data_IF_923572650436
#
_entry.id   IF_923572650436
#
_cell.length_a   1.000
_cell.length_b   1.000
_cell.length_c   1.000
_cell.angle_alpha   90.00
_cell.angle_beta   90.00
_cell.angle_gamma   90.00
#
_symmetry.space_group_name_H-M   'P 1'
#
loop_
_entity.id
_entity.type
_entity.pdbx_description
1 polymer ?
#
# COMPACT_ATOMS: atom_id res chain seq x y z
N UNK A 1 -6.43 -4.81 -3.77
CA UNK A 1 -5.31 -3.97 -3.32
C UNK A 1 -4.27 -4.51 -4.19
N UNK A 2 -2.50 -3.48 -4.16
CA UNK A 2 -1.50 -3.57 -3.99
C UNK A 2 -0.88 -3.44 -2.88
N UNK A 3 0.16 -4.38 -2.42
CA UNK A 3 1.15 -3.53 -1.35
C UNK A 3 2.60 -4.45 -1.69
N UNK A 4 3.09 -3.60 -1.44
CA UNK A 4 4.67 -3.91 -1.44
C UNK A 4 5.50 -4.25 -0.01
N UNK A 5 5.92 -4.97 -0.04
CA UNK A 5 6.65 -5.25 1.16
C UNK A 5 8.20 -4.54 0.68
N UNK A 6 8.49 -3.35 2.06
CA UNK A 6 9.64 -2.61 1.48
C UNK A 6 10.63 -3.18 2.59
N UNK A 7 11.94 -2.98 2.24
CA UNK A 7 13.33 -3.10 2.68
C UNK A 7 12.98 -2.15 4.03
N UNK A 8 13.51 -1.80 5.43
CA UNK A 8 12.93 -0.96 6.07
C UNK A 8 14.71 0.33 5.61
N UNK A 9 14.62 1.10 5.19
CA UNK A 9 15.65 1.99 5.18
C UNK A 9 15.33 3.35 6.17
N UNK A 10 16.31 4.12 6.40
CA UNK A 10 16.21 4.82 7.62
C UNK A 10 15.15 6.12 7.65
N UNK A 11 15.02 6.55 5.90
CA UNK A 11 14.10 7.50 5.37
C UNK A 11 12.72 7.18 5.70
N UNK A 12 12.00 5.93 5.05
CA UNK A 12 10.53 5.63 5.42
C UNK A 12 10.30 5.39 6.93
N UNK A 13 11.00 6.04 7.62
CA UNK A 13 11.33 5.17 9.56
C UNK A 13 10.55 6.56 10.19
N UNK A 14 10.84 7.86 9.53
CA UNK A 14 10.40 9.12 9.93
C UNK A 14 8.38 9.50 9.37
N UNK A 15 7.55 8.85 10.79
CA UNK A 15 6.29 9.75 10.93
C UNK A 15 5.26 9.32 9.99
N UNK A 16 5.89 9.02 8.34
CA UNK A 16 5.08 9.85 7.31
C UNK A 16 4.06 8.58 6.67
N UNK A 17 3.64 7.15 7.62
CA UNK A 17 2.83 6.19 6.44
C UNK A 17 2.27 5.70 7.85
N UNK A 18 0.84 5.01 7.67
CA UNK A 18 0.33 3.56 8.14
C UNK A 18 0.57 2.94 8.76
N UNK A 19 2.13 2.13 8.19
CA UNK A 19 2.55 1.35 8.34
C UNK A 19 3.83 1.45 9.30
N UNK A 20 4.03 2.76 9.85
CA UNK A 20 4.80 3.20 10.78
C UNK A 20 4.62 2.50 12.10
N UNK A 21 3.37 3.10 12.66
CA UNK A 21 2.75 2.31 13.47
C UNK A 21 2.09 1.05 13.87
N UNK A 22 2.21 0.17 12.92
CA UNK A 22 2.04 -1.21 12.42
C UNK A 22 3.15 -1.77 13.01
N UNK A 23 4.40 -1.58 11.94
CA UNK A 23 6.12 -1.91 12.25
C UNK A 23 6.40 -1.84 13.91
N UNK A 24 6.15 -0.41 14.52
CA UNK A 24 6.42 -0.33 15.93
C UNK A 24 6.21 -1.14 16.91
N UNK A 25 4.57 -1.92 16.49
CA UNK A 25 3.95 -3.06 16.97
C UNK A 25 4.36 -4.28 17.06
N UNK A 26 4.68 -4.26 15.92
CA UNK A 26 5.15 -5.75 15.13
C UNK A 26 7.52 -5.92 15.90
N UNK A 27 7.70 -4.48 16.09
CA UNK A 27 8.94 -4.68 17.28
C UNK A 27 8.70 -4.14 18.16
N UNK A 28 7.81 -4.41 18.98
CA UNK A 28 7.43 -4.58 20.45
C UNK A 28 6.91 -5.92 20.33
N UNK A 29 6.06 -6.48 19.54
CA UNK A 29 5.97 -7.90 19.81
C UNK A 29 7.01 -9.19 19.36
N UNK A 30 8.26 -8.76 18.51
CA UNK A 30 8.81 -10.36 18.08
C UNK A 30 10.15 -9.63 17.72
N UNK A 31 10.24 -8.26 18.41
CA UNK A 31 11.92 -7.23 18.21
C UNK A 31 12.21 -7.73 16.42
N UNK A 32 13.18 -8.21 16.43
CA UNK A 32 13.38 -8.32 14.52
C UNK A 32 13.99 -9.60 14.42
N UNK A 33 12.59 -10.58 14.31
CA UNK A 33 12.64 -11.91 13.83
C UNK A 33 10.73 -12.20 13.87
N UNK A 34 10.66 -12.21 12.43
CA UNK A 34 9.37 -12.79 13.12
C UNK A 34 9.41 -14.55 13.38
N UNK A 35 8.34 -14.98 14.31
CA UNK A 35 7.95 -16.23 14.80
C UNK A 35 8.49 -17.15 13.84
N UNK A 36 8.62 -18.27 14.19
CA UNK A 36 8.20 -19.74 12.94
C UNK A 36 6.68 -20.55 12.74
N UNK A 37 5.78 -19.12 12.51
CA UNK A 37 4.28 -19.71 12.28
C UNK A 37 3.96 -19.32 10.71
N UNK A 38 2.82 -19.99 10.49
CA UNK A 38 2.26 -19.33 9.27
C UNK A 38 2.01 -17.67 9.49
N UNK A 39 2.12 -17.44 8.13
CA UNK A 39 2.21 -15.77 7.75
C UNK A 39 1.26 -15.17 7.90
N UNK A 40 -0.15 -16.16 8.01
CA UNK A 40 -1.74 -15.05 8.39
C UNK A 40 -1.59 -15.42 9.50
N UNK A 41 -1.47 -16.15 10.70
CA UNK A 41 -1.90 -16.28 11.87
C UNK A 41 -0.57 -15.29 12.82
N UNK A 42 0.15 -14.39 11.95
CA UNK A 42 0.88 -13.21 12.19
C UNK A 42 0.37 -12.10 11.84
N UNK A 43 -0.24 -11.56 10.89
CA UNK A 43 -0.90 -11.09 10.27
C UNK A 43 -2.24 -11.00 11.15
N UNK A 44 -2.85 -11.89 11.79
CA UNK A 44 -4.16 -11.91 12.82
C UNK A 44 -3.32 -11.47 13.99
N UNK A 45 -2.34 -11.85 14.37
CA UNK A 45 -2.20 -11.59 15.87
C UNK A 45 -1.40 -9.48 15.91
N UNK A 46 -0.84 -9.56 14.86
CA UNK A 46 -0.55 -8.11 14.57
C UNK A 46 -1.74 -7.28 14.28
N UNK A 47 -2.96 -7.21 13.75
CA UNK A 47 -4.03 -7.01 13.48
C UNK A 47 -4.45 -7.12 14.64
N UNK A 48 -5.06 -7.91 15.67
CA UNK A 48 -5.45 -7.57 17.22
C UNK A 48 -4.60 -6.64 18.39
N UNK A 49 -3.56 -6.71 18.19
CA UNK A 49 -2.62 -6.11 18.76
C UNK A 49 -2.92 -4.51 18.32
N UNK A 50 -2.69 -4.40 17.52
CA UNK A 50 -3.25 -3.31 16.72
C UNK A 50 -4.07 -2.34 16.72
N UNK A 51 -5.38 -3.10 16.80
CA UNK A 51 -6.88 -2.65 16.70
C UNK A 51 -7.36 -3.00 18.20
N UNK A 52 -6.73 -3.19 19.33
CA UNK A 52 -7.16 -3.87 20.45
C UNK A 52 -7.37 -1.87 21.40
N UNK A 53 -8.85 -2.25 21.41
CA UNK A 53 -9.80 -1.10 22.00
C UNK A 53 -9.55 0.06 21.08
N UNK A 54 -9.45 0.13 20.00
CA UNK A 54 -10.17 0.90 18.86
C UNK A 54 -11.30 0.76 18.45
N UNK A 55 -12.17 1.66 18.61
CA UNK A 55 -13.67 1.67 17.92
C UNK A 55 -13.41 1.99 16.72
N UNK A 56 -12.68 2.67 15.48
CA UNK A 56 -12.34 2.41 14.56
C UNK A 56 -10.91 1.69 14.06
N UNK A 57 -10.99 0.55 13.58
CA UNK A 57 -10.10 -0.50 13.53
C UNK A 57 -8.65 -0.08 12.30
N UNK A 58 -8.14 -0.24 11.62
CA UNK A 58 -7.38 -0.33 11.02
C UNK A 58 -7.02 -1.10 10.01
N UNK A 59 -6.96 -1.56 8.75
CA UNK A 59 -7.29 -2.12 8.19
C UNK A 59 -6.13 -3.23 8.01
N UNK A 60 -6.45 -4.51 7.36
CA UNK A 60 -4.83 -6.09 7.67
C UNK A 60 -3.85 -5.35 6.38
N UNK A 61 -3.97 -4.46 5.66
CA UNK A 61 -3.41 -4.85 4.55
C UNK A 61 -1.65 -4.30 5.14
N UNK A 62 -1.26 -3.38 5.87
CA UNK A 62 -0.28 -2.68 6.35
C UNK A 62 0.37 -3.75 7.21
N UNK A 63 -0.34 -5.03 7.67
CA UNK A 63 -0.04 -5.84 8.34
C UNK A 63 0.68 -6.88 7.65
N UNK A 64 -0.43 -7.46 6.17
CA UNK A 64 0.54 -8.28 5.10
C UNK A 64 0.92 -7.46 4.50
N UNK A 65 1.55 -6.06 4.43
CA UNK A 65 2.75 -5.69 3.63
C UNK A 65 3.95 -6.05 4.39
N UNK A 66 3.47 -5.74 5.75
CA UNK A 66 4.87 -6.28 6.75
C UNK A 66 5.58 -7.74 6.41
N UNK A 67 4.78 -8.67 6.53
CA UNK A 67 4.91 -9.44 6.75
C UNK A 67 5.12 -10.56 5.90
N UNK A 68 4.01 -10.69 4.68
CA UNK A 68 4.36 -11.32 3.49
C UNK A 68 5.66 -10.37 2.28
N UNK A 69 6.46 -11.54 1.76
CA UNK A 69 7.38 -10.35 1.27
C UNK A 69 7.08 -10.54 -0.28
N UNK A 70 7.86 -9.77 -0.74
CA UNK A 70 7.64 -8.95 -2.05
C UNK A 70 6.56 -7.93 -2.87
N UNK A 71 5.37 -8.52 -3.70
CA UNK A 71 4.52 -7.67 -4.11
C UNK A 71 3.43 -8.33 -4.37
N UNK A 72 1.91 -7.94 -3.15
CA UNK A 72 1.18 -9.06 -3.24
C UNK A 72 -0.11 -7.76 -3.49
N UNK A 73 -1.00 -8.66 -4.54
CA UNK A 73 -1.78 -8.48 -4.90
C UNK A 73 -3.17 -9.14 -3.56
N UNK A 74 -4.11 -8.21 -3.13
CA UNK A 74 -4.65 -8.60 -1.85
C UNK A 74 -6.01 -8.62 -2.39
N UNK A 75 -7.32 -9.36 -2.75
CA UNK A 75 -8.37 -9.38 -2.97
C UNK A 75 -9.68 -10.29 -1.91
N UNK A 76 -10.15 -8.86 -1.35
CA UNK A 76 -10.96 -8.80 -0.24
C UNK A 76 -12.54 -8.86 -0.94
N UNK A 77 -12.95 -9.75 0.33
CA UNK A 77 -14.37 -10.11 -0.22
C UNK A 77 -15.23 -9.74 1.28
N UNK A 78 -16.01 -9.05 1.06
CA UNK A 78 -17.04 -8.90 2.09
C UNK A 78 -17.50 -9.96 2.69
N UNK A 79 -17.94 -10.90 1.87
CA UNK A 79 -18.81 -12.28 2.23
C UNK A 79 -17.85 -12.87 2.94
N UNK A 80 -16.44 -13.29 2.80
CA UNK A 80 -15.58 -13.91 3.23
C UNK A 80 -15.21 -13.98 4.56
N UNK A 81 -15.23 -12.58 5.20
CA UNK A 81 -14.22 -12.35 6.06
C UNK A 81 -15.22 -10.65 6.49
N UNK A 82 -15.90 -10.53 6.50
CA UNK A 82 -16.41 -9.09 6.50
C UNK A 82 -15.82 -8.07 5.99
N UNK A 83 -15.02 -8.25 5.34
CA UNK A 83 -13.84 -7.20 4.61
C UNK A 83 -13.13 -7.14 5.39
N UNK A 84 -12.44 -7.85 6.30
CA UNK A 84 -11.43 -7.32 7.64
C UNK A 84 -9.98 -8.08 6.75
N UNK A 85 -10.12 -9.39 6.50
CA UNK A 85 -8.84 -10.07 5.55
C UNK A 85 -9.30 -10.01 4.23
N UNK A 86 -8.16 -10.21 3.60
CA UNK A 86 -8.59 -10.73 1.95
C UNK A 86 -9.08 -12.08 2.17
N UNK A 87 -9.64 -12.41 0.96
CA UNK A 87 -9.97 -14.05 0.58
C UNK A 87 -8.73 -15.09 0.13
N UNK A 88 -8.25 -13.77 -0.87
CA UNK A 88 -7.02 -14.35 -1.36
C UNK A 88 -6.11 -13.12 -1.43
N UNK A 89 -4.52 -13.87 -1.16
CA UNK A 89 -3.12 -12.88 -1.73
C UNK A 89 -2.66 -13.56 -2.74
N UNK A 90 -2.09 -13.07 -3.36
CA UNK A 90 -1.07 -13.56 -4.68
C UNK A 90 0.04 -12.68 -4.72
N UNK A 91 1.54 -13.34 -4.73
CA UNK A 91 2.70 -12.35 -4.21
C UNK A 91 3.76 -12.83 -4.82
N UNK A 92 4.24 -11.88 -5.85
CA UNK A 92 5.28 -11.86 -5.99
C UNK A 92 6.49 -12.23 -5.59
N UNK A 93 7.22 -12.53 -5.31
CA UNK A 93 8.94 -12.85 -5.08
C UNK A 93 9.57 -13.32 -5.74
N UNK A 94 9.64 -12.45 -7.41
CA UNK A 94 10.90 -12.28 -8.47
C UNK A 94 11.33 -11.31 -8.21
N UNK A 95 12.72 -11.92 -8.45
CA UNK A 95 13.50 -11.29 -8.15
C UNK A 95 13.81 -10.20 -9.63
N UNK A 96 13.35 -10.67 -10.52
CA UNK A 96 13.73 -9.39 -11.88
C UNK A 96 12.68 -8.71 -11.96
N UNK A 97 11.39 -8.75 -11.40
CA UNK A 97 10.37 -8.00 -11.57
C UNK A 97 10.39 -6.78 -10.39
N UNK A 98 11.19 -7.30 -9.15
CA UNK A 98 11.33 -6.51 -7.88
C UNK A 98 12.70 -5.32 -8.04
N UNK A 99 13.75 -5.73 -8.99
CA UNK A 99 14.49 -4.99 -10.09
C UNK A 99 13.77 -3.87 -10.34
N UNK A 100 13.24 -4.13 -11.36
CA UNK A 100 12.50 -3.45 -12.56
C UNK A 100 11.86 -2.34 -11.44
N UNK A 101 10.92 -2.68 -11.06
CA UNK A 101 9.63 -1.87 -9.86
C UNK A 101 11.07 -0.91 -8.79
N UNK A 102 12.10 -1.33 -8.29
CA UNK A 102 12.91 -0.59 -7.81
C UNK A 102 13.81 0.87 -8.51
N UNK A 103 13.48 0.20 -9.85
CA UNK A 103 14.51 1.33 -11.19
C UNK A 103 13.73 2.15 -11.29
N UNK A 104 12.10 1.77 -10.95
CA UNK A 104 11.22 2.62 -12.01
C UNK A 104 10.15 3.64 -10.57
N UNK A 105 9.85 2.95 -9.96
CA UNK A 105 8.97 3.56 -8.52
C UNK A 105 9.83 4.53 -7.38
N UNK A 106 9.75 5.54 -7.32
CA UNK A 106 10.43 6.96 -6.63
C UNK A 106 9.01 7.22 -5.41
N UNK A 107 9.33 7.30 -3.96
CA UNK A 107 8.86 7.34 -3.18
C UNK A 107 9.30 9.33 -3.12
N UNK A 108 8.61 10.08 -2.73
CA UNK A 108 8.79 11.49 -3.08
C UNK A 108 8.40 12.29 -1.80
N UNK A 109 8.62 12.79 -0.54
CA UNK A 109 8.00 13.05 0.71
C UNK A 109 7.42 14.27 0.44
N UNK A 110 6.22 14.67 1.01
CA UNK A 110 5.77 15.62 0.55
C UNK A 110 5.29 16.90 1.68
N UNK A 111 4.43 16.02 2.36
CA UNK A 111 4.44 16.63 3.95
C UNK A 111 3.71 15.80 5.30
N UNK A 112 4.29 15.94 6.42
CA UNK A 112 4.35 15.10 7.14
C UNK A 112 2.65 15.04 7.73
N UNK A 113 1.93 13.72 7.99
CA UNK A 113 0.42 13.85 8.63
C UNK A 113 0.65 14.37 9.72
N UNK A 114 -0.15 15.62 10.47
CA UNK A 114 -0.21 15.49 11.63
C UNK A 114 -0.86 14.55 12.33
N UNK A 115 -0.20 15.19 13.63
CA UNK A 115 -1.35 14.04 14.76
C UNK A 115 -2.80 14.31 14.71
N UNK A 116 -3.60 12.99 14.69
CA UNK A 116 -5.27 13.06 14.16
C UNK A 116 -5.17 13.06 13.16
N UNK A 117 -4.43 13.04 12.02
CA UNK A 117 -4.83 13.06 10.93
C UNK A 117 -6.09 12.02 10.62
N UNK A 118 -6.88 12.42 9.81
CA UNK A 118 -7.47 11.49 9.14
C UNK A 118 -8.80 11.51 7.84
N UNK A 119 -8.56 10.99 6.95
CA UNK A 119 -9.17 10.36 5.45
C UNK A 119 -10.24 10.45 5.61
N UNK A 120 -10.89 9.70 6.60
CA UNK A 120 -12.03 9.66 6.72
C UNK A 120 -13.49 10.59 7.08
N UNK A 121 -13.30 11.58 6.06
CA UNK A 121 -14.55 12.77 6.40
C UNK A 121 -15.40 12.16 5.03
N UNK A 122 -15.83 13.12 4.84
CA UNK A 122 -17.39 12.38 3.91
C UNK A 122 -16.91 11.38 2.90
N UNK A 123 -17.82 10.15 3.39
CA UNK A 123 -17.09 9.06 2.42
C UNK A 123 -18.28 9.30 0.97
N UNK A 124 -17.65 8.93 -0.52
CA UNK A 124 -19.08 8.26 -1.58
C UNK A 124 -19.25 6.99 -2.06
N UNK A 125 -19.56 6.04 -1.17
CA UNK A 125 -19.50 4.61 -1.17
C UNK A 125 -19.95 4.29 -2.18
N UNK A 126 -20.04 4.84 -3.48
CA UNK A 126 -20.62 4.72 -4.52
C UNK A 126 -20.35 3.05 -5.54
N UNK A 127 -21.11 2.20 -5.93
CA UNK A 127 -20.40 0.78 -6.08
C UNK A 127 -19.77 0.70 -7.65
N UNK A 128 -20.21 1.95 -8.38
CA UNK A 128 -19.32 1.65 -9.62
C UNK A 128 -17.91 2.79 -9.04
N UNK A 129 -17.92 3.28 -8.12
CA UNK A 129 -16.23 4.38 -8.27
C UNK A 129 -15.55 2.81 -7.53
N UNK A 130 -16.34 2.34 -6.08
CA UNK A 130 -15.83 1.23 -5.54
C UNK A 130 -15.13 -0.04 -6.64
N UNK A 131 -16.00 -0.48 -7.03
CA UNK A 131 -15.88 -1.90 -8.31
C UNK A 131 -14.76 -1.04 -9.84
N UNK A 132 -14.42 0.67 -10.07
CA UNK A 132 -13.77 0.77 -10.39
C UNK A 132 -12.15 0.73 -9.83
N UNK A 133 -12.38 1.70 -8.57
CA UNK A 133 -11.16 1.38 -7.86
C UNK A 133 -10.51 0.10 -7.62
N UNK A 134 -10.99 -0.96 -7.57
CA UNK A 134 -10.81 -2.62 -7.65
C UNK A 134 -10.09 -3.20 -8.76
N UNK A 135 -10.39 -2.89 -9.56
CA UNK A 135 -10.22 -2.73 -11.01
C UNK A 135 -8.75 -2.04 -11.18
N UNK A 136 -8.45 -1.23 -10.98
CA UNK A 136 -7.12 0.03 -10.72
C UNK A 136 -6.12 -1.33 -10.05
N UNK A 137 -6.35 -1.70 -8.85
CA UNK A 137 -5.75 -2.49 -7.94
C UNK A 137 -5.26 -3.63 -8.94
N UNK A 138 -5.99 -4.37 -9.60
CA UNK A 138 -5.60 -5.65 -10.32
C UNK A 138 -4.68 -4.87 -11.31
N UNK A 139 -5.06 -4.10 -12.29
CA UNK A 139 -4.26 -3.03 -13.47
C UNK A 139 -3.00 -3.06 -13.17
N UNK A 140 -2.75 -2.46 -11.72
CA UNK A 140 -1.46 -2.34 -11.43
C UNK A 140 -0.71 -3.30 -10.99
N UNK A 141 -0.76 -4.58 -10.57
CA UNK A 141 -0.51 -5.86 -9.93
C UNK A 141 0.13 -6.57 -11.74
N UNK A 142 -1.04 -6.45 -12.45
CA UNK A 142 -0.54 -6.77 -13.49
C UNK A 142 0.72 -6.58 -14.86
N UNK A 143 0.47 -4.90 -14.66
CA UNK A 143 1.21 -3.78 -15.28
C UNK A 143 3.37 -4.17 -14.31
N UNK A 144 2.73 -4.20 -12.98
CA UNK A 144 4.15 -4.78 -12.13
C UNK A 144 4.54 -5.99 -13.01
N UNK A 145 3.49 -7.06 -12.95
CA UNK A 145 3.92 -8.56 -13.51
C UNK A 145 4.91 -8.08 -14.64
N UNK A 146 4.01 -7.64 -15.83
CA UNK A 146 4.54 -7.66 -16.87
C UNK A 146 5.98 -6.60 -17.18
N UNK A 147 6.11 -6.26 -16.14
CA UNK A 147 6.85 -4.80 -16.29
C UNK A 147 6.83 -4.05 -17.51
N UNK A 148 5.64 -3.19 -17.09
CA UNK A 148 5.05 -2.37 -18.10
C UNK A 148 4.51 -0.99 -17.13
N UNK A 149 5.56 0.16 -17.84
CA UNK A 149 5.85 1.27 -17.25
C UNK A 149 4.59 2.14 -17.32
N UNK A 150 4.01 2.49 -19.04
CA UNK A 150 3.06 2.93 -18.73
C UNK A 150 1.62 3.00 -17.99
N UNK A 151 1.50 1.59 -18.69
CA UNK A 151 0.05 0.57 -17.89
C UNK A 151 0.14 0.90 -15.84
N UNK A 152 1.17 0.94 -15.42
CA UNK A 152 1.68 1.05 -14.17
C UNK A 152 1.18 2.21 -13.80
N UNK A 153 2.13 3.38 -14.86
CA UNK A 153 1.59 4.96 -14.49
C UNK A 153 0.29 4.99 -14.27
N UNK A 154 -0.40 4.52 -15.66
CA UNK A 154 -1.92 4.94 -15.85
C UNK A 154 -2.92 4.32 -14.55
N UNK A 155 -2.48 2.77 -14.26
CA UNK A 155 -3.41 2.88 -13.05
C UNK A 155 -3.45 3.27 -11.88
N UNK A 156 -2.28 3.81 -11.21
CA UNK A 156 -1.93 4.84 -10.19
C UNK A 156 -2.47 6.08 -10.46
N UNK A 157 -2.94 6.66 -11.51
CA UNK A 157 -3.50 7.70 -11.88
C UNK A 157 -4.97 7.51 -11.93
N UNK A 158 -5.58 6.35 -12.44
CA UNK A 158 -7.02 6.21 -12.14
C UNK A 158 -7.27 5.80 -10.76
N UNK A 159 -6.44 5.30 -9.82
CA UNK A 159 -6.70 5.03 -9.01
C UNK A 159 -6.90 6.48 -7.69
N UNK A 160 -6.22 7.27 -7.99
CA UNK A 160 -6.05 8.71 -7.59
C UNK A 160 -7.49 9.17 -8.03
N UNK A 161 -8.01 9.17 -9.34
CA UNK A 161 -9.40 9.43 -9.33
C UNK A 161 -10.34 9.12 -8.95
N UNK A 162 -10.29 7.75 -8.87
CA UNK A 162 -11.45 6.93 -7.50
C UNK A 162 -11.16 7.23 -5.92
N UNK A 163 -9.99 7.51 -5.72
CA UNK A 163 -10.21 8.26 -4.17
C UNK A 163 -10.22 9.72 -4.26
N UNK A 164 -10.32 10.36 -5.57
CA UNK A 164 -10.45 11.66 -5.13
C UNK A 164 -12.89 11.72 -4.93
N UNK A 165 -12.74 10.56 -5.92
CA UNK A 165 -14.42 10.42 -6.07
C UNK A 165 -14.95 10.12 -4.28
N UNK A 166 -14.46 8.53 -4.13
CA UNK A 166 -14.38 8.01 -3.01
C UNK A 166 -14.38 8.81 -1.43
N UNK A 167 -13.30 9.35 -1.48
CA UNK A 167 -12.72 10.17 -0.27
C UNK A 167 -11.90 11.51 -0.49
N UNK A 168 -12.74 12.46 -0.96
CA UNK A 168 -12.05 13.79 -1.25
C UNK A 168 -10.86 14.09 -0.16
N UNK A 169 -10.81 13.99 0.74
CA UNK A 169 -9.98 14.44 1.28
C UNK A 169 -8.90 13.65 1.22
N UNK A 170 -8.67 12.24 0.68
CA UNK A 170 -7.29 12.32 0.08
C UNK A 170 -6.22 12.90 -0.28
N UNK A 171 -6.95 14.05 -1.21
CA UNK A 171 -6.30 14.89 -2.04
C UNK A 171 -6.36 16.29 -1.63
N UNK A 172 -7.44 16.75 -0.68
CA UNK A 172 -7.52 17.66 -0.07
C UNK A 172 -8.32 17.77 1.54
N UNK A 173 -7.16 18.03 1.99
CA UNK A 173 -7.46 17.65 4.00
C UNK A 173 -7.09 18.64 5.08
N UNK A 174 -8.14 19.52 4.92
CA UNK A 174 -8.03 20.22 5.96
C UNK A 174 -6.96 20.81 6.87
N UNK A 175 -6.41 19.53 7.35
CA UNK A 175 -5.27 19.57 8.19
C UNK A 175 -3.44 19.97 7.65
N UNK A 176 -3.71 19.71 6.51
CA UNK A 176 -2.42 19.76 5.75
C UNK A 176 -2.49 21.35 5.31
N UNK A 177 -1.25 21.34 5.60
CA UNK A 177 -0.85 23.54 4.66
C UNK A 177 -0.57 23.45 3.38
N UNK A 178 -0.46 21.90 2.51
CA UNK A 178 -0.68 22.45 1.41
C UNK A 178 -1.31 21.65 1.08
N UNK A 179 -2.23 21.98 -0.64
CA UNK A 179 -2.99 21.13 -1.56
C UNK A 179 -2.11 19.93 -2.40
N UNK A 180 -2.53 19.07 -2.14
CA UNK A 180 -2.20 17.56 -2.59
C UNK A 180 -2.48 18.06 -4.01
N UNK A 181 -3.90 18.63 -4.29
CA UNK A 181 -4.40 18.13 -5.44
C UNK A 181 -3.28 18.65 -6.74
N UNK A 182 -3.03 20.22 -6.49
CA UNK A 182 -1.85 20.54 -7.62
C UNK A 182 -0.49 19.98 -7.91
N UNK A 183 -0.26 19.08 -6.88
CA UNK A 183 0.91 18.82 -6.61
C UNK A 183 0.91 17.61 -7.36
N UNK A 184 -0.16 16.44 -7.18
CA UNK A 184 -0.26 15.37 -7.57
C UNK A 184 -0.36 15.68 -9.30
N UNK A 185 -1.29 16.66 -9.85
CA UNK A 185 -1.52 16.69 -11.12
C UNK A 185 -0.31 17.18 -11.90
N UNK A 186 0.54 18.07 -11.07
CA UNK A 186 1.89 18.27 -11.88
C UNK A 186 2.96 17.08 -12.20
N UNK A 187 2.61 16.12 -11.35
CA UNK A 187 3.67 15.30 -11.30
C UNK A 187 3.07 14.08 -12.18
N UNK A 188 1.79 13.79 -12.47
CA UNK A 188 1.30 13.23 -13.69
C UNK A 188 1.10 13.94 -14.27
N UNK A 189 1.03 15.19 -15.05
CA UNK A 189 2.07 15.81 -16.26
C UNK A 189 3.03 15.23 -16.92
N UNK A 190 3.90 15.32 -15.78
CA UNK A 190 5.21 15.13 -16.06
C UNK A 190 5.74 13.90 -16.42
N UNK A 191 5.23 12.83 -15.57
CA UNK A 191 6.03 11.79 -15.40
C UNK A 191 4.88 10.60 -15.83
N UNK A 192 5.35 9.36 -16.33
CA UNK A 192 3.90 8.03 -16.59
C UNK A 192 3.36 7.82 -15.28
N UNK A 193 2.94 8.49 -14.27
CA UNK A 193 2.08 8.37 -13.15
C UNK A 193 2.58 8.50 -11.67
N UNK A 194 1.50 9.05 -10.97
CA UNK A 194 1.49 9.40 -9.81
C UNK A 194 0.72 9.01 -9.22
N UNK A 195 0.73 8.75 -7.76
CA UNK A 195 -0.52 8.34 -6.97
C UNK A 195 0.33 8.69 -5.33
N UNK A 196 -0.97 9.40 -4.26
CA UNK A 196 -0.39 9.26 -2.93
C UNK A 196 0.27 7.81 -2.59
N UNK A 197 0.92 7.53 -1.72
CA UNK A 197 0.85 6.67 -0.69
C UNK A 197 -0.26 6.41 0.22
N UNK A 198 -1.12 5.76 0.26
CA UNK A 198 -2.21 5.45 1.39
C UNK A 198 -3.19 6.65 0.96
N UNK A 199 -3.37 7.24 2.37
CA UNK A 199 -4.34 8.24 2.32
C UNK A 199 -4.50 9.61 2.55
N UNK A 200 -3.40 9.87 1.26
CA UNK A 200 -2.57 11.40 1.06
C UNK A 200 -2.12 12.07 2.42
N UNK A 201 -1.14 12.94 1.72
CA UNK A 201 0.08 13.52 2.46
C UNK A 201 0.88 12.08 2.66
N UNK A 202 1.80 12.50 3.67
CA UNK A 202 2.83 11.68 3.77
C UNK A 202 4.00 11.80 2.59
N UNK A 203 3.60 11.09 1.32
CA UNK A 203 4.79 10.49 0.27
C UNK A 203 3.58 10.06 -0.66
N UNK A 204 4.33 11.18 -2.01
CA UNK A 204 4.15 11.14 -3.39
C UNK A 204 4.60 9.53 -3.93
N UNK A 205 4.15 8.55 -4.78
CA UNK A 205 4.55 7.82 -5.67
C UNK A 205 4.54 7.86 -6.53
N UNK A 206 6.02 8.23 -7.51
CA UNK A 206 6.36 8.35 -9.23
C UNK A 206 6.47 7.54 -9.98
N UNK A 207 6.09 7.13 -10.65
CA UNK A 207 6.33 6.12 -11.94
C UNK A 207 7.29 7.17 -12.85
N UNK A 208 8.63 6.56 -13.04
CA UNK A 208 10.30 7.17 -13.67
C UNK A 208 10.92 6.32 -13.94
N UNK A 209 11.60 6.53 -15.59
CA UNK A 209 12.97 5.54 -15.79
C UNK A 209 13.98 6.61 -16.13
N UNK A 210 13.92 7.80 -15.19
CA UNK A 210 14.82 8.58 -14.86
C UNK A 210 14.56 9.25 -13.28
N UNK A 211 15.64 9.90 -12.75
CA UNK A 211 16.04 10.58 -11.07
C UNK A 211 14.73 11.17 -11.32
N UNK A 212 14.00 11.09 -9.68
CA UNK A 212 12.56 12.06 -9.65
C UNK A 212 13.50 13.26 -8.58
N UNK A 213 13.93 14.50 -9.25
CA UNK A 213 14.21 15.26 -7.85
C UNK A 213 13.36 15.34 -6.53
N UNK A 214 14.33 15.27 -5.73
CA UNK A 214 14.03 15.02 -4.33
C UNK A 214 13.34 13.43 -3.65
N UNK A 215 13.19 12.44 -4.62
CA UNK A 215 12.55 11.48 -4.47
C UNK A 215 13.55 10.53 -4.45
N UNK A 216 13.40 9.41 -3.79
CA UNK A 216 13.90 8.25 -3.67
C UNK A 216 13.61 6.79 -4.06
N UNK A 217 14.25 5.96 -4.69
CA UNK A 217 14.12 4.62 -4.91
C UNK A 217 13.21 3.67 -3.60
N UNK A 218 12.38 2.88 -4.39
CA UNK A 218 11.62 2.00 -3.19
C UNK A 218 12.95 0.24 -3.22
N UNK A 219 13.37 -0.04 -2.15
CA UNK A 219 13.63 -1.63 -2.15
C UNK A 219 12.45 -2.81 -1.32
N UNK A 220 12.56 -3.69 -2.61
CA UNK A 220 11.46 -4.63 -2.53
C UNK A 220 12.11 -5.86 -1.58
N UNK A 221 11.60 -5.98 -0.21
CA UNK A 221 11.99 -6.82 0.58
C UNK A 221 11.44 -8.46 -0.19
N UNK A 222 12.07 -9.50 -0.53
CA UNK A 222 12.30 -10.83 -1.00
C UNK A 222 12.29 -11.66 0.07
N UNK A 223 11.99 -12.95 0.17
CA UNK A 223 12.24 -14.21 0.44
C UNK A 223 13.14 -14.88 -0.26
N UNK A 224 14.23 -15.04 -0.19
CA UNK A 224 14.79 -16.10 -0.68
C UNK A 224 14.90 -17.75 -0.86
N UNK A 225 14.09 -18.08 0.07
CA UNK A 225 13.31 -19.68 -0.01
C UNK A 225 11.97 -20.09 -0.41
N UNK A 226 11.43 -18.70 -1.07
CA UNK A 226 10.02 -18.61 -1.52
C UNK A 226 10.06 -19.01 -3.02
N UNK A 227 8.85 -19.53 -3.73
CA UNK A 227 8.76 -19.62 -5.26
C UNK A 227 8.88 -18.15 -5.60
N UNK A 228 9.25 -17.98 -6.64
CA UNK A 228 8.87 -16.23 -7.63
C UNK A 228 7.56 -15.65 -7.49
N UNK A 229 6.00 -17.02 -7.49
CA UNK A 229 4.92 -16.53 -7.09
C UNK A 229 4.14 -17.35 -6.67
N UNK A 230 3.54 -16.73 -5.50
CA UNK A 230 2.91 -17.69 -4.63
C UNK A 230 0.97 -17.11 -4.84
N UNK A 231 0.19 -18.13 -4.57
CA UNK A 231 -1.02 -17.69 -4.64
C UNK A 231 -1.76 -18.24 -2.87
N UNK A 232 -2.11 -17.61 -1.95
CA UNK A 232 -2.23 -18.05 -0.91
C UNK A 232 -4.15 -18.16 -0.99
N UNK A 233 -4.70 -18.67 -0.11
CA UNK A 233 -6.52 -18.57 -0.10
C UNK A 233 -6.29 -18.09 1.64
N UNK A 234 -6.72 -17.28 1.77
CA UNK A 234 -6.95 -16.83 3.68
C UNK A 234 -7.50 -18.09 4.12
N UNK A 235 -6.84 -18.26 4.94
CA UNK A 235 -7.44 -19.36 6.18
C UNK A 235 -9.54 -18.79 6.61
N UNK A 236 -10.41 -19.94 6.38
CA UNK A 236 -11.73 -19.36 6.62
C UNK A 236 -11.43 -19.68 8.55
N UNK A 237 -11.91 -18.86 9.47
CA UNK A 237 -12.11 -19.35 11.10
C UNK A 237 -13.13 -20.29 10.96
N UNK A 238 -12.29 -21.57 11.33
CA UNK A 238 -13.78 -22.35 11.21
C UNK A 238 -13.27 -23.90 10.73
N UNK A 239 -11.95 -24.22 10.75
CA UNK A 239 -11.68 -25.74 10.87
C UNK A 239 -10.34 -26.02 12.16
#
# INVERSE_FOLDING_TARGET
>A
MVVVSLEPTFRVMDRAGCASGTRAIAMKLWKNRLPDRPLADLVRHLYEAENRGKSQPSGSQDMIGLIYPGISRLDYDHASSGGVFPSKIESLNDRKVARWLEKVLYMLPIEPRPEGYSPLGRKNLQPEWIGRLGRTGKECFEAIRRMDLAALGASMDQCMICWERILPQTVKHPALKVDLKPILHAYQSKYPGAMYSGCGGGYLLVVSERPVPGGFQIQVRLDKGKPPTRTTEWPVDGD
#
